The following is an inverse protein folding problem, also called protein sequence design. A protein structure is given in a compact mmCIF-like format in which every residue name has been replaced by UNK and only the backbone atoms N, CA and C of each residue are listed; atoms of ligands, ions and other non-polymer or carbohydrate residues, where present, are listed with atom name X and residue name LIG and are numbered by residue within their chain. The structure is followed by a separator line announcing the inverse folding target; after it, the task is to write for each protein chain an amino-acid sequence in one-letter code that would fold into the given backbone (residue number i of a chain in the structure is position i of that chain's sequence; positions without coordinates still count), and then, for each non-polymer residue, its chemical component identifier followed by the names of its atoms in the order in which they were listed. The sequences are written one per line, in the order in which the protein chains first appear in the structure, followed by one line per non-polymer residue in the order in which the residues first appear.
data_IF_858915656662
#
_entry.id   IF_858915656662
#
_cell.length_a   1.000
_cell.length_b   1.000
_cell.length_c   1.000
_cell.angle_alpha   90.00
_cell.angle_beta   90.00
_cell.angle_gamma   90.00
#
_symmetry.space_group_name_H-M   'P 1'
#
loop_
_entity.id
_entity.type
_entity.pdbx_description
1 polymer ?
#
# COMPACT_ATOMS: atom_id res chain seq x y z
N UNK A 1 -12.03 20.36 -25.02
CA UNK A 1 -13.54 19.38 -23.50
C UNK A 1 -12.14 18.74 -22.99
N UNK A 2 -12.30 18.71 -21.23
CA UNK A 2 -11.68 18.48 -20.43
C UNK A 2 -13.01 16.82 -20.19
N UNK A 3 -12.33 15.80 -20.41
CA UNK A 3 -13.40 14.71 -19.66
C UNK A 3 -14.08 14.54 -18.23
N UNK A 4 -15.68 14.05 -18.72
CA UNK A 4 -15.95 14.19 -17.62
C UNK A 4 -15.23 13.82 -15.82
N UNK A 5 -14.77 13.16 -16.04
CA UNK A 5 -13.59 12.96 -15.03
C UNK A 5 -12.21 14.04 -14.72
N UNK A 6 -11.99 14.22 -15.25
CA UNK A 6 -11.18 15.45 -14.85
C UNK A 6 -11.97 16.30 -14.20
N UNK A 7 -13.30 17.13 -14.55
CA UNK A 7 -13.80 18.17 -13.95
C UNK A 7 -14.34 17.77 -12.61
N UNK A 8 -14.52 15.97 -11.99
CA UNK A 8 -14.65 15.68 -10.55
C UNK A 8 -13.89 15.76 -10.07
N UNK A 9 -12.57 15.91 -10.42
CA UNK A 9 -11.45 15.71 -9.35
C UNK A 9 -10.60 16.96 -9.35
N UNK A 10 -11.35 18.13 -9.30
CA UNK A 10 -10.69 19.78 -9.21
C UNK A 10 -11.11 20.39 -7.93
N UNK A 11 -11.38 19.69 -6.78
CA UNK A 11 -11.56 19.93 -5.49
C UNK A 11 -10.92 19.08 -4.21
N UNK A 12 -9.89 17.92 -5.30
CA UNK A 12 -9.19 16.99 -4.31
C UNK A 12 -7.56 16.92 -4.67
N UNK A 13 -6.46 18.04 -4.93
CA UNK A 13 -5.07 17.81 -5.05
C UNK A 13 -4.73 16.52 -4.44
N UNK A 14 -4.45 15.31 -4.63
CA UNK A 14 -3.55 14.80 -4.69
C UNK A 14 -1.93 14.84 -4.42
N UNK A 15 -1.46 15.32 -2.77
CA UNK A 15 -0.67 15.87 -2.78
C UNK A 15 0.62 14.94 -2.02
N UNK A 16 0.44 13.36 -2.67
CA UNK A 16 1.28 12.14 -2.34
C UNK A 16 2.22 12.30 -3.05
N UNK A 17 3.72 11.80 -3.03
CA UNK A 17 4.63 11.64 -3.30
C UNK A 17 5.23 10.51 -3.31
N UNK A 18 5.49 9.36 -4.35
CA UNK A 18 6.43 8.66 -4.36
C UNK A 18 7.55 8.81 -4.75
N UNK A 19 8.54 7.36 -4.71
CA UNK A 19 9.91 7.27 -5.05
C UNK A 19 10.22 6.34 -6.38
N UNK A 20 9.50 5.25 -6.51
CA UNK A 20 9.26 4.08 -7.61
C UNK A 20 8.63 3.55 -7.88
N UNK A 21 7.72 2.78 -8.48
CA UNK A 21 6.92 2.03 -9.09
C UNK A 21 7.52 1.11 -9.47
N UNK A 22 7.82 -0.28 -8.69
CA UNK A 22 8.25 -1.57 -8.89
C UNK A 22 7.43 -2.57 -10.11
N UNK A 23 7.72 -3.06 -11.45
CA UNK A 23 7.46 -4.35 -11.84
C UNK A 23 7.99 -5.41 -11.63
N UNK A 24 7.46 -6.24 -11.84
CA UNK A 24 7.11 -7.73 -11.73
C UNK A 24 7.88 -8.31 -10.14
N UNK A 25 7.41 -7.62 -9.60
CA UNK A 25 7.83 -7.35 -8.44
C UNK A 25 7.09 -8.89 -7.52
N UNK A 26 8.08 -9.74 -6.60
CA UNK A 26 8.05 -11.43 -5.99
C UNK A 26 8.49 -11.49 -4.38
N UNK A 27 8.53 -9.95 -4.03
CA UNK A 27 9.16 -9.66 -2.84
C UNK A 27 8.39 -9.39 -1.79
N UNK A 28 6.90 -8.54 -2.25
CA UNK A 28 6.38 -7.90 -1.46
C UNK A 28 5.15 -7.84 -1.76
N UNK A 29 4.37 -9.54 -1.61
CA UNK A 29 3.00 -10.20 -1.71
C UNK A 29 2.82 -10.89 -2.37
N UNK A 30 1.36 -11.84 -2.79
CA UNK A 30 1.81 -13.20 -3.53
C UNK A 30 1.79 -12.73 -4.80
N UNK A 31 2.33 -13.73 -5.62
CA UNK A 31 2.56 -13.63 -7.07
C UNK A 31 3.41 -12.48 -7.73
N UNK A 32 2.84 -11.91 -8.89
CA UNK A 32 3.62 -11.12 -9.73
C UNK A 32 2.81 -9.90 -8.97
N UNK A 33 3.07 -8.73 -8.91
CA UNK A 33 3.10 -7.69 -8.38
C UNK A 33 3.28 -6.39 -8.68
N UNK A 34 2.74 -5.34 -8.84
CA UNK A 34 3.09 -3.80 -9.07
C UNK A 34 3.23 -3.28 -7.85
N UNK A 35 4.35 -2.58 -7.16
CA UNK A 35 4.66 -2.02 -5.67
C UNK A 35 4.76 -0.75 -6.17
N UNK A 36 4.19 0.19 -5.37
CA UNK A 36 4.08 1.74 -5.52
C UNK A 36 5.03 2.04 -3.95
N UNK A 37 6.21 2.59 -3.86
CA UNK A 37 7.10 2.82 -3.08
C UNK A 37 6.39 4.52 -2.92
N UNK A 38 5.59 4.59 -1.67
CA UNK A 38 5.67 6.09 -1.19
C UNK A 38 6.27 6.80 -0.62
N UNK A 39 6.20 7.93 -0.40
CA UNK A 39 7.08 8.92 0.49
C UNK A 39 6.23 9.29 1.51
N UNK A 40 6.46 9.83 3.07
CA UNK A 40 6.24 10.01 4.28
C UNK A 40 6.18 8.55 5.28
N UNK A 41 6.87 9.07 6.53
CA UNK A 41 6.40 8.05 7.40
C UNK A 41 7.01 8.68 8.59
N UNK A 42 6.23 8.59 9.22
CA UNK A 42 6.52 9.10 11.30
C UNK A 42 6.89 8.08 11.82
N UNK A 43 7.36 6.89 11.52
CA UNK A 43 7.44 5.95 12.82
C UNK A 43 9.19 6.11 13.40
N UNK A 44 9.91 6.38 12.30
CA UNK A 44 10.81 6.42 12.54
C UNK A 44 11.71 5.27 12.92
N UNK A 45 11.22 3.79 12.53
CA UNK A 45 12.31 2.87 12.74
C UNK A 45 13.59 2.73 13.05
N UNK A 46 14.13 1.89 13.88
CA UNK A 46 15.39 1.95 13.63
C UNK A 46 16.22 1.06 13.31
N UNK A 47 16.82 1.22 12.18
CA UNK A 47 17.38 0.38 10.76
C UNK A 47 16.20 0.21 9.91
N UNK A 48 15.45 1.06 9.68
CA UNK A 48 14.80 0.72 8.52
C UNK A 48 14.95 0.56 6.94
N UNK A 49 14.73 -0.41 6.49
CA UNK A 49 15.61 -0.72 5.20
C UNK A 49 14.88 0.82 4.03
N UNK A 50 14.40 1.45 4.09
CA UNK A 50 13.99 2.60 3.49
C UNK A 50 13.97 3.67 3.89
N UNK A 51 15.37 4.38 5.09
CA UNK A 51 14.95 5.60 5.34
C UNK A 51 14.67 6.74 4.43
N UNK A 52 15.32 6.55 3.39
CA UNK A 52 14.93 7.75 1.83
C UNK A 52 13.65 8.28 1.99
N UNK A 53 12.26 7.08 2.68
CA UNK A 53 11.12 7.72 2.17
C UNK A 53 10.73 8.14 3.23
N UNK A 54 11.26 8.34 4.23
CA UNK A 54 10.62 9.55 5.67
C UNK A 54 10.36 10.81 5.26
N UNK A 55 10.87 11.05 4.38
CA UNK A 55 10.40 12.45 3.71
C UNK A 55 9.45 12.62 3.24
N UNK A 56 7.75 13.16 3.55
CA UNK A 56 6.68 13.49 2.50
C UNK A 56 7.09 14.20 1.29
N UNK A 57 8.17 14.88 1.14
CA UNK A 57 8.33 15.92 0.31
C UNK A 57 9.44 14.77 -0.57
N UNK A 58 9.68 14.05 -0.22
CA UNK A 58 10.78 13.13 -1.04
C UNK A 58 10.55 12.51 -1.85
N UNK A 59 11.28 12.82 -3.12
CA UNK A 59 10.34 12.06 -4.64
C UNK A 59 10.19 12.62 -5.36
N UNK A 60 9.04 11.90 -6.28
CA UNK A 60 8.28 13.07 -7.19
C UNK A 60 6.95 13.05 -6.65
N UNK A 61 5.72 13.85 -7.60
CA UNK A 61 4.51 13.65 -7.38
C UNK A 61 3.74 12.66 -7.85
N UNK A 62 2.96 11.95 -7.14
CA UNK A 62 2.25 11.07 -7.65
C UNK A 62 0.59 11.34 -8.63
N UNK A 63 1.06 11.65 -9.73
CA UNK A 63 0.34 12.51 -10.77
C UNK A 63 -0.62 11.32 -11.21
N UNK A 64 -1.58 12.06 -12.62
CA UNK A 64 -1.99 11.05 -13.50
C UNK A 64 -1.26 9.82 -14.30
N UNK A 65 0.01 10.45 -14.83
CA UNK A 65 1.19 9.85 -15.33
C UNK A 65 1.88 8.43 -14.63
N UNK A 66 1.74 8.45 -13.36
CA UNK A 66 2.40 7.67 -12.46
C UNK A 66 0.94 6.60 -12.18
N UNK A 67 -0.03 7.33 -12.10
CA UNK A 67 -1.26 6.65 -11.66
C UNK A 67 -1.45 5.40 -13.20
N UNK A 68 -1.36 6.16 -14.43
CA UNK A 68 -1.27 5.48 -15.46
C UNK A 68 -0.51 4.51 -15.75
N UNK A 69 0.82 4.55 -15.36
CA UNK A 69 1.79 3.83 -15.37
C UNK A 69 1.50 2.00 -14.03
N UNK A 70 1.04 2.73 -13.51
CA UNK A 70 0.48 1.34 -12.24
C UNK A 70 -0.76 0.40 -13.12
N UNK A 71 -1.51 1.59 -13.48
CA UNK A 71 -2.98 0.93 -14.24
C UNK A 71 -2.20 0.25 -15.56
N UNK A 72 -1.49 0.32 -16.09
CA UNK A 72 -0.88 -0.50 -17.70
C UNK A 72 -0.35 -1.71 -17.01
N UNK A 73 0.70 -1.40 -16.14
CA UNK A 73 0.99 -2.87 -15.47
C UNK A 73 -0.26 -3.87 -14.49
N UNK A 74 -1.44 -3.19 -14.07
CA UNK A 74 -2.55 -4.31 -13.60
C UNK A 74 -3.44 -4.79 -14.88
N UNK A 75 -3.23 -4.17 -15.83
CA UNK A 75 -3.95 -4.58 -17.06
C UNK A 75 -3.36 -6.01 -17.70
N UNK A 76 -2.08 -6.22 -17.00
CA UNK A 76 -1.43 -7.43 -17.81
C UNK A 76 -1.88 -9.05 -17.16
N UNK A 77 -2.02 -10.12 -17.84
CA UNK A 77 -2.56 -10.86 -17.18
C UNK A 77 -2.15 -11.48 -15.98
N UNK A 78 -0.95 -11.52 -16.34
CA UNK A 78 0.42 -12.39 -14.99
C UNK A 78 0.46 -11.91 -13.93
N UNK A 79 -0.31 -10.47 -13.91
CA UNK A 79 0.07 -9.72 -12.65
C UNK A 79 -0.83 -9.84 -11.74
N UNK A 80 -0.55 -10.49 -10.29
CA UNK A 80 -1.39 -10.95 -9.20
C UNK A 80 -1.93 -9.64 -8.94
N UNK A 81 -1.64 -8.62 -8.85
CA UNK A 81 -2.41 -7.01 -7.96
C UNK A 81 -1.11 -6.21 -7.76
N UNK A 82 -1.12 -5.05 -6.88
CA UNK A 82 -0.68 -4.19 -6.31
C UNK A 82 -0.26 -4.18 -4.88
N UNK A 83 1.43 -3.39 -4.75
CA UNK A 83 1.28 -3.91 -3.13
C UNK A 83 1.87 -2.20 -3.24
N UNK A 84 1.12 -1.59 -1.87
CA UNK A 84 1.31 -0.18 -1.25
C UNK A 84 2.91 0.17 -0.43
N UNK A 85 3.66 -0.09 -0.41
CA UNK A 85 4.57 0.03 0.31
C UNK A 85 5.65 1.61 0.34
N UNK A 86 6.98 1.62 0.79
CA UNK A 86 8.15 2.56 1.09
C UNK A 86 7.92 2.85 2.27
N UNK A 87 7.52 4.47 2.25
CA UNK A 87 7.57 5.17 3.80
C UNK A 87 6.39 4.46 4.72
N UNK A 88 4.89 4.72 4.58
CA UNK A 88 4.11 4.40 5.03
C UNK A 88 2.89 5.02 4.21
N UNK A 89 2.36 3.70 3.45
CA UNK A 89 1.03 4.91 2.71
C UNK A 89 -0.43 5.09 3.78
N UNK A 90 0.07 4.83 5.31
CA UNK A 90 -1.07 4.90 5.95
C UNK A 90 -0.61 6.77 6.88
N UNK A 91 0.33 6.99 6.23
CA UNK A 91 0.63 8.37 6.38
C UNK A 91 -0.25 9.23 6.67
N UNK A 92 -0.69 10.24 7.66
CA UNK A 92 -1.25 11.20 7.47
C UNK A 92 -1.71 11.27 6.31
N UNK A 93 -0.83 12.31 5.47
CA UNK A 93 -0.93 12.62 4.18
C UNK A 93 -0.96 11.91 3.20
N UNK A 94 -0.76 10.60 3.09
CA UNK A 94 -1.21 9.40 2.13
C UNK A 94 -2.90 8.56 2.10
N UNK A 95 -2.94 9.03 3.12
CA UNK A 95 -4.29 8.22 3.25
C UNK A 95 -5.58 8.55 2.42
N UNK A 96 -6.36 10.02 2.02
CA UNK A 96 -7.03 10.13 1.27
C UNK A 96 -6.43 9.63 -0.31
N UNK A 97 -5.05 9.54 -0.43
CA UNK A 97 -4.70 9.93 -2.32
C UNK A 97 -4.54 7.69 -2.38
N UNK A 98 -4.39 7.25 -1.09
CA UNK A 98 -3.87 5.98 -1.37
C UNK A 98 -5.58 5.26 -1.18
N UNK A 99 -6.50 5.93 -0.63
CA UNK A 99 -7.96 5.34 -0.27
C UNK A 99 -8.76 5.34 -1.39
N UNK A 100 -8.89 6.44 -2.30
CA UNK A 100 -9.00 7.29 -3.74
C UNK A 100 -8.14 6.12 -4.53
N UNK A 101 -7.37 5.89 -4.53
CA UNK A 101 -6.30 4.75 -5.65
C UNK A 101 -6.91 3.54 -5.63
N UNK A 102 -7.09 3.10 -4.16
CA UNK A 102 -6.78 1.68 -3.89
C UNK A 102 -9.08 1.18 -4.53
N UNK A 103 -10.04 2.23 -4.03
CA UNK A 103 -11.15 2.55 -4.43
C UNK A 103 -11.48 2.55 -6.30
N UNK A 104 -11.04 2.91 -6.87
CA UNK A 104 -10.62 2.95 -8.10
C UNK A 104 -9.89 1.53 -8.81
N UNK A 105 -8.98 1.14 -8.32
CA UNK A 105 -8.20 -0.34 -8.91
C UNK A 105 -9.46 -0.89 -8.44
N UNK A 106 -10.10 -1.65 -7.61
CA UNK A 106 -10.45 -2.68 -7.03
C UNK A 106 -12.51 -2.34 -8.06
N UNK A 107 -12.65 -1.03 -8.84
CA UNK A 107 -14.22 -0.69 -9.20
C UNK A 107 -13.26 -1.14 -10.56
N UNK A 108 -12.19 -0.98 -11.49
CA UNK A 108 -11.16 -1.33 -12.60
C UNK A 108 -10.98 -2.52 -12.52
N UNK A 109 -10.69 -3.02 -11.39
CA UNK A 109 -9.45 -4.35 -11.79
C UNK A 109 -9.82 -5.30 -10.32
N UNK A 110 -11.49 -5.82 -10.71
CA UNK A 110 -11.44 -6.65 -9.39
C UNK A 110 -10.89 -7.96 -9.23
N UNK A 111 -10.30 -8.00 -10.04
CA UNK A 111 -9.37 -9.67 -10.03
C UNK A 111 -8.34 -9.28 -9.46
N UNK A 112 -7.25 -7.84 -9.64
CA UNK A 112 -6.41 -8.09 -8.97
C UNK A 112 -6.52 -7.79 -7.24
N UNK A 113 -5.22 -8.45 -6.40
CA UNK A 113 -5.32 -8.04 -5.28
C UNK A 113 -4.49 -6.93 -4.97
N UNK A 114 -5.14 -6.24 -3.29
CA UNK A 114 -4.24 -5.13 -3.09
C UNK A 114 -3.59 -5.50 -1.73
N UNK A 115 -2.38 -5.38 -1.46
CA UNK A 115 -1.85 -5.64 -0.07
C UNK A 115 -1.14 -4.40 0.15
N UNK A 116 -0.92 -3.76 1.50
CA UNK A 116 -0.40 -2.72 2.18
C UNK A 116 0.53 -2.89 3.16
N UNK A 117 1.62 -2.38 2.98
CA UNK A 117 2.64 -2.26 4.22
C UNK A 117 2.86 -0.79 5.04
N UNK A 118 2.09 -1.47 6.53
CA UNK A 118 2.16 -0.05 7.32
C UNK A 118 2.89 -0.12 8.55
N UNK A 119 3.19 0.72 9.17
CA UNK A 119 3.93 0.74 10.69
C UNK A 119 2.65 0.92 12.01
N UNK A 120 1.53 1.65 11.58
CA UNK A 120 0.67 1.13 12.79
C UNK A 120 -0.41 -0.09 12.20
N UNK A 121 -0.85 -0.37 14.11
CA UNK A 121 -1.22 -1.53 14.10
C UNK A 121 -2.61 -1.37 13.63
N UNK A 122 -3.53 -2.61 13.32
CA UNK A 122 -4.40 -3.27 12.86
C UNK A 122 -5.87 -2.37 13.76
N UNK A 123 -5.62 -2.28 14.95
CA UNK A 123 -6.05 -1.70 16.19
C UNK A 123 -6.45 0.00 16.01
N UNK A 124 -5.87 0.51 15.69
CA UNK A 124 -5.41 1.52 15.18
C UNK A 124 -6.16 2.22 13.49
N UNK A 125 -5.77 1.39 12.56
CA UNK A 125 -6.31 1.58 11.36
C UNK A 125 -7.36 1.11 10.82
N UNK A 126 -8.19 0.02 11.81
CA UNK A 126 -8.60 -0.23 11.48
C UNK A 126 -10.41 -0.10 10.53
N UNK A 127 -10.40 0.89 11.08
CA UNK A 127 -11.98 2.05 10.56
C UNK A 127 -11.40 2.82 9.53
N UNK A 128 -10.08 3.44 9.14
CA UNK A 128 -9.89 3.81 7.58
C UNK A 128 -10.61 3.40 6.62
N UNK A 129 -10.88 4.52 5.56
CA UNK A 129 -11.47 4.26 4.24
C UNK A 129 -10.96 3.30 3.45
N UNK A 130 -9.50 2.67 3.41
CA UNK A 130 -8.99 2.27 2.50
C UNK A 130 -9.18 0.38 2.89
N UNK A 131 -9.38 0.53 4.06
CA UNK A 131 -9.64 -0.84 4.22
C UNK A 131 -10.21 -1.63 3.97
N UNK A 132 -11.44 -1.73 3.58
CA UNK A 132 -12.90 -2.70 3.10
C UNK A 132 -12.27 -2.82 1.38
N UNK A 133 -11.26 -2.21 0.90
CA UNK A 133 -10.37 -1.96 -0.52
C UNK A 133 -9.25 -3.23 -0.45
N UNK A 134 -8.61 -3.66 0.44
CA UNK A 134 -7.68 -4.41 0.52
C UNK A 134 -7.68 -5.52 1.16
N UNK A 135 -7.05 -6.90 0.49
CA UNK A 135 -6.98 -8.13 0.70
C UNK A 135 -6.07 -8.33 1.70
N UNK A 136 -4.99 -7.83 2.07
CA UNK A 136 -3.86 -8.13 2.99
C UNK A 136 -3.25 -6.66 3.52
N UNK A 137 -2.83 -6.76 4.77
CA UNK A 137 -2.61 -6.07 5.30
C UNK A 137 -1.23 -6.35 5.99
N UNK A 138 -0.10 -5.82 5.89
CA UNK A 138 1.26 -6.45 6.52
C UNK A 138 1.29 -4.99 7.95
N UNK A 139 0.78 -5.21 9.30
CA UNK A 139 0.64 -4.26 10.07
C UNK A 139 2.01 -4.47 11.11
N UNK A 140 2.14 -3.19 12.01
CA UNK A 140 3.18 -3.31 13.10
C UNK A 140 4.34 -2.94 12.38
N UNK A 141 5.16 -1.94 13.51
CA UNK A 141 6.40 -1.02 13.17
C UNK A 141 7.96 -2.28 12.96
N UNK A 142 8.49 -1.97 11.79
CA UNK A 142 9.56 -2.98 12.21
C UNK A 142 10.45 -2.92 13.51
N UNK A 143 10.39 -3.55 14.29
CA UNK A 143 11.46 -4.01 15.62
C UNK A 143 12.89 -5.00 14.91
N UNK A 144 13.96 -4.06 14.87
CA UNK A 144 15.47 -4.86 14.92
C UNK A 144 15.27 -5.94 15.88
N UNK A 145 14.83 -5.99 16.82
CA UNK A 145 14.96 -6.68 18.17
C UNK A 145 14.36 -7.97 17.83
N UNK A 146 13.36 -7.92 16.51
CA UNK A 146 12.87 -9.19 16.07
C UNK A 146 12.89 -9.52 14.96
N UNK A 147 13.70 -8.94 14.44
CA UNK A 147 14.46 -8.83 12.81
C UNK A 147 14.68 -10.63 12.76
N UNK A 148 14.00 -10.93 11.20
CA UNK A 148 14.08 -12.54 11.17
C UNK A 148 13.96 -12.23 9.28
N UNK A 149 14.92 -13.10 8.78
CA UNK A 149 15.18 -13.05 7.40
C UNK A 149 14.34 -14.39 6.83
N UNK A 150 14.04 -14.86 7.95
CA UNK A 150 13.07 -16.23 7.35
C UNK A 150 11.82 -16.33 7.62
N UNK A 151 11.03 -14.72 7.64
CA UNK A 151 9.87 -14.70 7.87
C UNK A 151 9.28 -14.23 6.68
N UNK A 152 8.32 -14.73 5.91
CA UNK A 152 7.24 -14.50 4.97
C UNK A 152 6.31 -13.42 4.80
N UNK A 153 6.65 -12.29 4.18
CA UNK A 153 6.13 -11.04 3.55
C UNK A 153 6.28 -9.78 5.17
N UNK A 154 7.63 -10.39 6.38
CA UNK A 154 7.32 -9.20 6.96
C UNK A 154 8.76 -9.16 7.35
N UNK A 155 9.80 -7.97 8.09
CA UNK A 155 10.82 -7.95 8.54
C UNK A 155 10.86 -8.43 9.89
N UNK A 156 10.14 -8.41 10.79
CA UNK A 156 10.34 -8.63 11.82
C UNK A 156 8.76 -9.32 12.90
N UNK A 157 9.44 -10.54 13.99
CA UNK A 157 7.97 -11.37 14.36
C UNK A 157 6.93 -10.40 15.00
N UNK A 158 7.09 -8.90 15.62
CA UNK A 158 5.91 -8.66 15.91
C UNK A 158 4.82 -8.20 14.95
N UNK A 159 5.16 -8.51 13.78
CA UNK A 159 4.37 -7.74 12.52
C UNK A 159 3.39 -9.02 12.27
N UNK A 160 2.19 -8.50 11.51
CA UNK A 160 1.33 -9.88 11.24
C UNK A 160 1.01 -9.56 9.94
N UNK A 161 0.76 -10.38 9.41
CA UNK A 161 0.15 -10.67 7.59
C UNK A 161 -1.39 -11.00 7.69
N UNK A 162 -2.29 -10.02 7.35
CA UNK A 162 -3.69 -10.02 7.86
C UNK A 162 -4.56 -9.94 6.92
N UNK A 163 -5.46 -11.08 6.47
CA UNK A 163 -6.34 -11.14 5.74
C UNK A 163 -7.53 -10.56 6.43
N UNK A 164 -7.66 -9.30 5.32
CA UNK A 164 -8.29 -8.39 5.94
C UNK A 164 -9.57 -8.62 5.87
N UNK A 165 -10.03 -9.17 4.35
CA UNK A 165 -11.81 -9.56 4.28
C UNK A 165 -11.93 -10.37 4.89
N UNK A 166 -11.46 -11.39 5.20
CA UNK A 166 -11.38 -11.99 6.91
C UNK A 166 -11.75 -11.97 7.77
N UNK A 167 -11.07 -10.83 8.43
CA UNK A 167 -10.93 -10.33 9.53
C UNK A 167 -11.80 -9.34 10.05
N UNK A 168 -12.37 -8.51 8.70
CA UNK A 168 -13.96 -7.60 8.41
C UNK A 168 -15.02 -8.58 9.04
N UNK A 169 -14.93 -9.38 8.21
CA UNK A 169 -16.31 -10.27 8.62
C UNK A 169 -15.95 -11.09 9.61
N UNK A 170 -15.26 -11.55 10.16
CA UNK A 170 -14.86 -12.06 11.67
C UNK A 170 -15.05 -11.56 13.05
N UNK A 171 -14.75 -10.21 12.08
CA UNK A 171 -14.52 -8.69 13.76
C UNK A 171 -13.66 -9.07 14.21
N UNK A 172 -12.45 -9.83 14.29
CA UNK A 172 -11.60 -10.65 14.99
C UNK A 172 -10.06 -9.91 13.64
N UNK A 173 -9.48 -10.49 14.05
CA UNK A 173 -7.68 -10.65 12.91
C UNK A 173 -7.63 -11.97 12.76
N UNK A 174 -8.02 -12.33 11.46
CA UNK A 174 -7.36 -13.55 10.67
C UNK A 174 -6.23 -13.50 9.53
N UNK A 175 -5.50 -14.49 9.96
CA UNK A 175 -3.92 -14.03 9.33
C UNK A 175 -3.74 -14.56 7.91
N UNK A 176 -3.28 -14.11 7.27
CA UNK A 176 -3.00 -14.47 6.04
C UNK A 176 -2.69 -16.16 5.40
N UNK A 177 -3.20 -16.96 5.11
CA UNK A 177 -1.79 -17.64 4.56
C UNK A 177 -1.64 -18.04 2.97
N UNK A 178 0.01 -18.26 2.93
CA UNK A 178 0.26 -18.53 1.20
C UNK A 178 0.82 -18.99 1.20
#
# INVERSE_FOLDING_TARGET
MMPRWQKLQKGKVCNMQYHNITKDDMLNGDGLRVVLWVAGCSHGCKECHNPVTWDPNGGIPFDEAAKEEVFEQLEKDYISGITYSGGDPLFAGNRECIAALAKEIRERFPDKTQWLYTGYEWEEIRDLPVIPYLDVLVDGRFEISQKDTQLHWKGSANQKVIDVQASLKQGQIVLHES
#
